data_IF_694456541235
#
_entry.id   IF_694456541235
#
_cell.length_a   1.000
_cell.length_b   1.000
_cell.length_c   1.000
_cell.angle_alpha   90.00
_cell.angle_beta   90.00
_cell.angle_gamma   90.00
#
_symmetry.space_group_name_H-M   'P 1'
#
loop_
_entity.id
_entity.type
_entity.pdbx_description
1 polymer ?
#
# COMPACT_ATOMS: atom_id res chain seq x y z
N UNK A 1 -19.32 19.06 -13.84
CA UNK A 1 -19.93 17.83 -14.33
C UNK A 1 -19.84 16.61 -13.74
N UNK A 2 -20.45 15.51 -13.79
CA UNK A 2 -20.27 14.36 -12.97
C UNK A 2 -20.36 13.18 -14.30
N UNK A 3 -18.92 12.60 -14.33
CA UNK A 3 -18.39 11.53 -15.23
C UNK A 3 -18.97 9.83 -14.73
N UNK A 4 -20.06 9.49 -14.60
CA UNK A 4 -20.51 8.04 -14.58
C UNK A 4 -19.28 7.10 -15.48
N UNK A 5 -18.43 6.30 -15.31
CA UNK A 5 -18.03 5.13 -16.20
C UNK A 5 -19.12 3.86 -15.86
N UNK A 6 -19.30 3.93 -17.24
CA UNK A 6 -20.20 2.83 -17.61
C UNK A 6 -19.67 0.96 -17.74
N UNK A 7 -20.17 -0.04 -17.45
CA UNK A 7 -19.76 -1.03 -17.80
C UNK A 7 -18.66 -1.47 -18.56
N UNK A 8 -18.51 -0.95 -19.61
CA UNK A 8 -17.83 -1.26 -20.95
C UNK A 8 -16.55 -0.74 -20.75
N UNK A 9 -16.36 0.55 -20.42
CA UNK A 9 -14.97 1.27 -19.55
C UNK A 9 -14.08 -0.10 -18.41
N UNK A 10 -15.02 -0.48 -17.65
CA UNK A 10 -13.82 -1.13 -16.63
C UNK A 10 -13.38 -2.29 -17.22
N UNK A 11 -13.68 -2.64 -18.22
CA UNK A 11 -13.33 -4.07 -19.12
C UNK A 11 -12.25 -3.13 -20.05
N UNK A 12 -11.75 -2.52 -20.17
CA UNK A 12 -10.84 -1.57 -20.76
C UNK A 12 -9.59 -1.35 -19.34
N UNK A 13 -9.98 -1.09 -18.48
CA UNK A 13 -8.91 -1.63 -17.27
C UNK A 13 -8.36 -2.62 -16.66
N UNK A 14 -8.84 -3.92 -17.35
CA UNK A 14 -8.43 -4.88 -17.06
C UNK A 14 -7.00 -5.07 -17.68
N UNK A 15 -5.94 -5.50 -17.29
CA UNK A 15 -4.80 -5.52 -17.17
C UNK A 15 -4.17 -3.83 -17.38
N UNK A 16 -4.60 -3.31 -16.54
CA UNK A 16 -4.32 -1.60 -16.84
C UNK A 16 -2.98 -1.70 -15.61
N UNK A 17 -1.71 -1.40 -15.79
CA UNK A 17 -1.26 -0.61 -14.94
C UNK A 17 -1.50 0.25 -13.78
N UNK A 18 -1.38 -0.02 -12.47
CA UNK A 18 -1.18 1.55 -11.71
C UNK A 18 -0.18 1.49 -11.43
N UNK A 19 0.28 2.88 -11.16
CA UNK A 19 1.59 3.05 -10.65
C UNK A 19 1.13 4.25 -9.43
N UNK A 20 1.90 4.35 -8.72
CA UNK A 20 1.82 5.51 -7.70
C UNK A 20 2.77 6.00 -7.09
N UNK A 21 3.21 7.14 -7.14
CA UNK A 21 4.99 7.87 -6.76
C UNK A 21 4.25 9.20 -6.12
N UNK A 22 5.51 9.56 -4.88
CA UNK A 22 5.36 10.72 -4.56
C UNK A 22 5.94 11.24 -5.14
N UNK A 23 6.28 12.94 -4.62
CA UNK A 23 6.81 13.91 -4.96
C UNK A 23 6.66 14.78 -3.62
N UNK A 24 7.90 14.59 -3.06
CA UNK A 24 8.40 15.49 -1.76
C UNK A 24 8.62 16.85 -1.77
N UNK A 25 8.60 17.25 -3.04
CA UNK A 25 9.30 19.04 -3.08
C UNK A 25 7.41 19.11 -2.98
N UNK A 26 6.33 18.69 -3.96
CA UNK A 26 5.03 19.37 -3.89
C UNK A 26 4.36 19.15 -2.98
N UNK A 27 4.63 17.30 -2.15
CA UNK A 27 3.79 16.96 -1.00
C UNK A 27 2.72 16.23 -2.12
N UNK A 28 2.61 15.94 -3.01
CA UNK A 28 1.63 15.75 -3.67
C UNK A 28 1.66 13.90 -4.21
N UNK A 29 0.93 13.15 -4.47
CA UNK A 29 0.98 11.57 -4.97
C UNK A 29 0.38 11.69 -6.34
N UNK A 30 1.52 11.36 -7.29
CA UNK A 30 1.49 10.58 -8.73
C UNK A 30 0.67 9.57 -8.63
N UNK A 31 -0.75 9.74 -9.06
CA UNK A 31 -1.16 8.18 -9.46
C UNK A 31 -1.29 8.46 -11.42
N UNK A 32 -0.42 7.21 -11.77
CA UNK A 32 -0.46 7.25 -13.24
C UNK A 32 -0.73 5.57 -13.55
N UNK A 33 -1.63 5.90 -14.82
CA UNK A 33 -2.79 4.76 -15.15
C UNK A 33 -2.37 4.01 -16.63
N UNK A 34 -1.96 3.16 -17.10
CA UNK A 34 -1.59 2.88 -18.11
C UNK A 34 -2.36 1.05 -18.52
N UNK A 35 -3.29 1.72 -19.59
CA UNK A 35 -4.02 0.62 -20.32
C UNK A 35 -3.28 0.06 -20.90
N UNK A 36 -3.41 -1.21 -20.87
CA UNK A 36 -2.86 -2.42 -21.67
C UNK A 36 -2.56 -2.67 -23.18
N UNK A 37 -3.77 -2.43 -23.24
CA UNK A 37 -4.55 -2.19 -25.12
C UNK A 37 -3.75 -1.00 -25.93
N UNK A 38 -3.57 -0.09 -24.93
CA UNK A 38 -3.21 1.12 -25.95
C UNK A 38 -1.78 1.95 -25.14
N UNK A 39 -1.05 1.55 -24.30
CA UNK A 39 0.09 2.13 -24.05
C UNK A 39 0.36 3.46 -23.39
N UNK A 40 -0.68 4.17 -23.39
CA UNK A 40 -0.77 5.57 -23.66
C UNK A 40 -1.48 5.81 -21.89
N UNK A 41 -0.57 6.24 -21.04
CA UNK A 41 -0.66 6.93 -19.26
C UNK A 41 -1.53 8.05 -19.07
N UNK A 42 -2.51 7.93 -18.29
CA UNK A 42 -2.95 8.87 -17.89
C UNK A 42 -2.68 9.21 -16.65
N UNK A 43 -2.03 10.35 -15.95
CA UNK A 43 -1.76 10.56 -14.79
C UNK A 43 -2.22 12.09 -14.18
N UNK A 44 -2.76 11.52 -12.92
CA UNK A 44 -3.53 12.82 -12.06
C UNK A 44 -2.42 13.06 -10.41
N UNK A 45 -2.31 14.18 -10.31
CA UNK A 45 -1.65 14.58 -9.15
C UNK A 45 -3.01 14.51 -8.06
N UNK A 46 -2.93 13.86 -6.98
CA UNK A 46 -3.83 13.59 -5.89
C UNK A 46 -2.86 14.22 -4.53
N UNK A 47 -3.85 14.48 -3.67
CA UNK A 47 -3.76 15.14 -2.28
C UNK A 47 -3.58 13.77 -1.56
N UNK A 48 -3.02 13.79 -0.52
CA UNK A 48 -2.19 12.80 0.05
C UNK A 48 -3.59 11.92 1.05
N UNK A 49 -4.83 12.60 1.39
CA UNK A 49 -6.35 11.86 1.64
C UNK A 49 -6.61 11.15 0.72
N UNK A 50 -6.97 11.36 -0.45
CA UNK A 50 -7.18 10.60 -1.72
C UNK A 50 -6.44 9.70 -2.26
N UNK A 51 -4.94 10.04 -2.18
CA UNK A 51 -3.90 8.78 -2.23
C UNK A 51 -3.86 7.77 -1.66
N UNK A 52 -4.54 7.77 0.00
CA UNK A 52 -4.65 7.33 1.23
C UNK A 52 -6.17 5.97 0.64
N UNK A 53 -6.81 6.53 -0.04
CA UNK A 53 -8.23 6.20 -0.10
C UNK A 53 -8.58 5.04 -0.95
N UNK A 54 -7.43 5.69 -1.99
CA UNK A 54 -7.11 5.13 -3.25
C UNK A 54 -6.43 3.50 -2.45
N UNK A 55 -5.29 3.97 -2.21
CA UNK A 55 -4.53 2.78 -1.74
C UNK A 55 -4.91 2.07 -0.98
N UNK A 56 -6.09 1.89 0.01
CA UNK A 56 -7.16 1.47 0.54
C UNK A 56 -8.10 0.64 -0.26
N UNK A 57 -9.09 1.15 -1.19
CA UNK A 57 -9.31 0.83 -2.25
C UNK A 57 -8.90 -0.19 -3.05
N UNK A 58 -7.30 -0.18 -2.87
CA UNK A 58 -7.10 -1.06 -4.34
C UNK A 58 -5.94 -2.08 -3.52
N UNK A 59 -6.05 -2.20 -2.09
CA UNK A 59 -5.59 -3.05 -0.75
C UNK A 59 -6.55 -4.34 -0.77
N UNK A 60 -7.14 -4.80 -1.75
CA UNK A 60 -8.03 -5.55 -1.55
C UNK A 60 -7.47 -6.85 -1.64
N UNK A 61 -6.37 -7.22 -1.45
CA UNK A 61 -5.73 -8.68 -0.85
C UNK A 61 -5.75 -8.72 0.58
N UNK A 62 -6.56 -9.83 0.90
CA UNK A 62 -6.93 -10.47 2.01
C UNK A 62 -5.49 -11.15 2.54
N UNK A 63 -4.77 -10.48 3.87
CA UNK A 63 -3.80 -10.85 4.22
C UNK A 63 -4.10 -12.56 4.44
N UNK A 64 -3.06 -13.40 4.36
CA UNK A 64 -3.34 -14.93 4.64
C UNK A 64 -3.21 -14.76 6.31
N UNK A 65 -3.56 -15.69 7.06
CA UNK A 65 -3.25 -15.96 8.62
C UNK A 65 -1.76 -15.92 8.84
N UNK A 66 -0.84 -16.34 8.18
CA UNK A 66 0.37 -15.96 8.93
C UNK A 66 0.89 -14.65 8.15
N UNK A 67 0.05 -14.01 6.84
CA UNK A 67 0.62 -12.23 7.10
C UNK A 67 0.05 -11.58 7.98
N UNK A 68 -1.20 -11.56 8.50
CA UNK A 68 -1.81 -10.96 9.79
C UNK A 68 -1.41 -11.32 11.20
N UNK A 69 -0.88 -12.00 11.08
CA UNK A 69 -0.06 -12.49 12.45
C UNK A 69 1.31 -11.52 12.15
N UNK A 70 2.10 -11.70 11.20
CA UNK A 70 3.38 -10.80 10.83
C UNK A 70 2.81 -9.34 10.71
N UNK A 71 1.93 -9.04 10.26
CA UNK A 71 1.57 -7.07 9.93
C UNK A 71 1.04 -7.32 11.39
N UNK A 72 0.18 -8.03 12.22
CA UNK A 72 -0.03 -7.67 14.08
C UNK A 72 1.20 -7.59 14.66
N UNK A 73 2.46 -8.28 14.73
CA UNK A 73 3.35 -8.31 15.09
C UNK A 73 4.23 -6.89 14.80
N UNK A 74 4.29 -6.58 13.52
CA UNK A 74 4.82 -5.02 12.96
C UNK A 74 4.18 -4.25 13.49
N UNK A 75 2.73 -3.98 13.93
CA UNK A 75 1.99 -2.90 14.39
C UNK A 75 3.00 -2.51 15.55
N UNK A 76 2.77 -3.76 16.57
CA UNK A 76 2.97 -4.13 18.12
C UNK A 76 4.71 -2.97 18.32
N UNK A 77 5.56 -3.34 17.30
CA UNK A 77 6.86 -3.05 17.58
C UNK A 77 7.26 -2.00 16.84
N UNK A 78 6.58 -1.43 15.78
CA UNK A 78 6.31 0.00 15.26
C UNK A 78 6.09 0.81 16.09
N UNK A 79 5.01 1.28 17.06
CA UNK A 79 4.60 1.79 17.79
C UNK A 79 6.00 2.25 19.07
N UNK A 80 6.60 1.27 19.02
CA UNK A 80 7.99 0.84 20.32
C UNK A 80 9.17 1.90 19.24
N UNK A 81 9.51 2.13 18.13
CA UNK A 81 10.25 2.76 17.64
C UNK A 81 9.77 3.94 16.91
N UNK A 82 8.93 4.73 17.27
CA UNK A 82 8.11 5.66 16.90
C UNK A 82 7.91 6.01 15.51
N UNK A 83 7.06 4.71 14.74
CA UNK A 83 7.01 4.53 13.59
C UNK A 83 8.15 4.50 12.61
N UNK A 84 9.17 4.30 12.80
CA UNK A 84 10.16 4.48 11.91
C UNK A 84 10.29 3.04 11.61
N UNK A 85 9.99 2.29 10.34
CA UNK A 85 9.97 1.37 9.19
C UNK A 85 11.44 0.46 9.83
N UNK A 86 12.27 0.98 9.33
CA UNK A 86 13.37 0.20 8.89
C UNK A 86 14.06 -0.46 10.35
N UNK A 87 14.13 0.58 11.56
CA UNK A 87 14.56 0.27 13.04
C UNK A 87 13.15 -1.11 13.19
N UNK A 88 11.99 -0.52 13.01
CA UNK A 88 11.25 -1.71 13.29
C UNK A 88 11.10 -3.33 12.60
N UNK A 89 11.52 -3.19 11.79
CA UNK A 89 12.01 -4.68 10.30
C UNK A 89 12.94 -5.89 11.48
N UNK A 90 14.08 -4.63 11.51
CA UNK A 90 15.32 -4.81 12.11
C UNK A 90 15.33 -6.04 13.43
N UNK A 91 14.05 -5.06 14.18
CA UNK A 91 13.87 -5.43 15.91
C UNK A 91 13.03 -6.48 15.55
N UNK A 92 11.92 -7.01 14.65
CA UNK A 92 11.33 -7.60 14.28
C UNK A 92 11.98 -8.92 14.26
N UNK A 93 12.87 -8.92 13.04
CA UNK A 93 13.55 -9.92 12.70
C UNK A 93 14.55 -10.90 13.72
N UNK A 94 14.97 -9.58 15.16
CA UNK A 94 15.54 -10.53 15.71
C UNK A 94 14.95 -11.92 16.37
N UNK A 95 13.39 -11.76 16.64
CA UNK A 95 12.70 -13.17 17.04
C UNK A 95 12.43 -13.90 15.90
N UNK A 96 13.15 -15.34 16.15
CA UNK A 96 13.77 -16.07 15.36
C UNK A 96 11.67 -17.23 14.19
N UNK A 97 11.06 -16.91 15.35
CA UNK A 97 9.24 -17.07 15.00
C UNK A 97 9.23 -16.72 13.88
N UNK A 98 9.24 -15.01 14.07
CA UNK A 98 8.97 -13.55 13.16
C UNK A 98 9.80 -13.81 12.01
N UNK A 99 11.45 -14.01 11.77
CA UNK A 99 12.11 -13.97 11.04
C UNK A 99 11.77 -15.21 10.09
N UNK A 100 11.43 -16.55 10.54
CA UNK A 100 10.94 -17.83 9.94
C UNK A 100 9.97 -17.68 8.92
N UNK A 101 8.54 -16.90 9.51
CA UNK A 101 7.41 -16.98 8.81
C UNK A 101 7.66 -15.78 8.13
N UNK A 102 8.08 -14.61 8.24
CA UNK A 102 8.68 -13.35 7.83
C UNK A 102 9.48 -13.97 5.97
N UNK A 103 10.46 -15.19 6.29
CA UNK A 103 11.03 -15.75 5.31
C UNK A 103 9.90 -16.38 4.33
N UNK A 104 8.80 -16.83 4.68
CA UNK A 104 7.48 -17.78 3.93
C UNK A 104 7.19 -16.92 3.59
N UNK A 105 6.61 -15.76 3.82
CA UNK A 105 5.83 -14.75 3.19
C UNK A 105 6.16 -14.30 2.06
N UNK A 106 5.08 -14.58 0.89
CA UNK A 106 5.24 -14.41 -0.54
C UNK A 106 4.53 -13.38 -0.36
N UNK A 107 4.02 -12.25 0.35
CA UNK A 107 3.45 -10.80 0.23
C UNK A 107 3.86 -9.96 1.25
N UNK A 108 5.78 -9.60 1.65
CA UNK A 108 5.79 -9.27 2.64
C UNK A 108 5.75 -7.35 1.80
N UNK A 109 5.67 -7.55 0.36
CA UNK A 109 5.34 -5.78 0.36
C UNK A 109 3.61 -5.62 0.22
N UNK A 110 2.77 -6.40 0.41
CA UNK A 110 1.80 -6.18 0.62
C UNK A 110 1.37 -5.97 2.70
N UNK A 111 2.93 -6.18 3.47
CA UNK A 111 1.79 -6.89 4.80
C UNK A 111 3.19 -4.63 5.43
N UNK A 112 4.15 -4.65 4.31
CA UNK A 112 4.31 -2.78 4.63
C UNK A 112 3.79 -2.38 4.43
N UNK A 113 3.36 -2.38 3.45
CA UNK A 113 1.95 -1.53 2.66
C UNK A 113 0.93 -1.29 3.16
N UNK A 114 0.59 -2.18 4.16
CA UNK A 114 -1.14 -2.00 5.09
C UNK A 114 -0.31 -1.68 6.36
N UNK A 115 0.69 -1.94 6.63
CA UNK A 115 1.37 -0.94 7.99
C UNK A 115 1.48 0.64 7.65
N UNK A 116 1.94 0.49 6.41
CA UNK A 116 2.19 2.64 6.50
C UNK A 116 0.70 3.35 6.43
N UNK A 117 -0.07 2.29 5.55
CA UNK A 117 -1.45 3.05 5.81
C UNK A 117 -1.71 3.07 6.82
N UNK A 118 -2.21 1.88 8.35
CA UNK A 118 -2.11 1.80 9.48
C UNK A 118 -1.47 2.65 10.27
N UNK A 119 -0.34 2.91 10.12
CA UNK A 119 0.79 4.08 10.93
C UNK A 119 0.06 5.48 10.61
N UNK A 120 -0.01 5.77 9.11
CA UNK A 120 -0.40 6.99 9.17
C UNK A 120 -2.27 7.61 9.42
N UNK A 121 -2.86 6.47 9.54
CA UNK A 121 -4.57 6.46 10.66
C UNK A 121 -4.00 6.71 12.15
N UNK A 122 -3.11 6.25 12.21
CA UNK A 122 -2.75 6.35 13.92
C UNK A 122 -2.14 7.34 14.31
N UNK A 123 -1.35 8.04 13.46
CA UNK A 123 -0.88 9.55 13.63
C UNK A 123 -1.53 10.66 13.43
N UNK A 124 -2.98 10.60 13.03
CA UNK A 124 -3.72 11.80 12.64
C UNK A 124 -4.99 11.44 13.44
N UNK A 125 -5.21 10.38 14.50
CA UNK A 125 -5.80 9.79 15.74
C UNK A 125 -5.49 10.56 16.79
#
# INVERSE_FOLDING_TARGET
>A
MKVNLVEDQFNNLDGATLQVMYDKQQNLNLLMLTPEKNGDSVSIWVDEKLSYKLFEALNTEKLSDLDEILFNTLKVVLQKYEYNFIATIAAAKENIEFMCAWMQSKNQSAIIRKLAIWAEVEEQG
#
